data_IF_999093184003
#
_entry.id   IF_999093184003
#
_cell.length_a   1.000
_cell.length_b   1.000
_cell.length_c   1.000
_cell.angle_alpha   90.00
_cell.angle_beta   90.00
_cell.angle_gamma   90.00
#
_symmetry.space_group_name_H-M   'P 1'
#
loop_
_entity.id
_entity.type
_entity.pdbx_description
1 polymer ?
#
# COMPACT_ATOMS: atom_id res chain seq x y z
N UNK A 1 30.86 -17.07 -54.25
CA UNK A 1 29.12 -16.72 -53.48
C UNK A 1 29.77 -17.49 -52.09
N UNK A 2 29.60 -15.92 -51.21
CA UNK A 2 30.11 -15.71 -49.54
C UNK A 2 29.24 -16.39 -48.98
N UNK A 3 29.05 -17.28 -48.43
CA UNK A 3 27.88 -17.54 -47.26
C UNK A 3 27.71 -16.55 -46.17
N UNK A 4 26.36 -15.87 -45.79
CA UNK A 4 26.24 -14.95 -44.96
C UNK A 4 26.37 -15.70 -43.36
N UNK A 5 27.27 -15.06 -42.83
CA UNK A 5 27.20 -15.56 -41.11
C UNK A 5 25.59 -15.31 -40.47
N UNK A 6 25.56 -16.96 -39.98
CA UNK A 6 24.49 -17.16 -39.14
C UNK A 6 24.53 -16.29 -38.05
N UNK A 7 25.50 -15.83 -37.41
CA UNK A 7 25.58 -15.39 -35.75
C UNK A 7 25.08 -13.52 -35.36
N UNK A 8 24.43 -13.49 -35.83
CA UNK A 8 23.93 -11.64 -35.35
C UNK A 8 22.44 -11.65 -34.99
N UNK A 9 21.48 -12.35 -34.69
CA UNK A 9 20.25 -12.40 -34.59
C UNK A 9 19.75 -12.49 -33.17
N UNK A 10 20.51 -13.29 -32.38
CA UNK A 10 20.57 -13.58 -30.75
C UNK A 10 20.19 -12.50 -29.69
N UNK A 11 20.92 -11.17 -29.96
CA UNK A 11 21.01 -10.65 -29.13
C UNK A 11 19.75 -9.49 -28.63
N UNK A 12 18.27 -9.19 -30.01
CA UNK A 12 17.63 -8.62 -29.89
C UNK A 12 16.60 -8.58 -28.99
N UNK A 13 16.36 -9.97 -29.16
CA UNK A 13 15.19 -10.60 -28.23
C UNK A 13 15.10 -10.49 -27.01
N UNK A 14 16.42 -10.91 -26.86
CA UNK A 14 16.36 -10.86 -25.08
C UNK A 14 16.09 -9.47 -24.43
N UNK A 15 16.60 -8.32 -25.26
CA UNK A 15 16.34 -7.10 -24.75
C UNK A 15 14.58 -6.88 -24.44
N UNK A 16 14.05 -7.40 -25.68
CA UNK A 16 12.47 -7.35 -25.70
C UNK A 16 11.69 -7.72 -24.14
N UNK A 17 12.22 -8.67 -23.99
CA UNK A 17 11.76 -9.73 -22.71
C UNK A 17 11.92 -9.10 -21.40
N UNK A 18 13.20 -8.51 -21.29
CA UNK A 18 13.17 -7.71 -19.75
C UNK A 18 12.11 -6.77 -19.92
N UNK A 19 12.20 -6.19 -20.89
CA UNK A 19 11.37 -4.46 -21.17
C UNK A 19 9.70 -5.11 -20.51
N UNK A 20 9.03 -6.65 -21.13
CA UNK A 20 7.73 -6.85 -20.88
C UNK A 20 7.36 -6.72 -18.97
N UNK A 21 8.17 -7.22 -18.35
CA UNK A 21 8.17 -7.39 -17.01
C UNK A 21 7.47 -6.47 -16.10
N UNK A 22 8.03 -5.31 -16.62
CA UNK A 22 7.88 -3.32 -15.55
C UNK A 22 6.39 -3.32 -15.94
N UNK A 23 5.46 -3.82 -16.33
CA UNK A 23 4.32 -3.02 -16.94
C UNK A 23 3.12 -4.05 -16.23
N UNK A 24 2.98 -4.88 -15.45
CA UNK A 24 2.35 -5.28 -14.78
C UNK A 24 2.37 -4.69 -13.38
N UNK A 25 2.62 -4.07 -12.73
CA UNK A 25 3.00 -2.84 -11.33
C UNK A 25 1.82 -1.77 -11.14
N UNK A 26 0.82 -1.91 -11.94
CA UNK A 26 -0.12 -0.67 -11.50
C UNK A 26 -1.48 -0.54 -10.98
N UNK A 27 -1.42 -2.26 -10.04
CA UNK A 27 -2.92 -2.41 -9.71
C UNK A 27 -3.54 -1.33 -8.78
N UNK A 28 -3.21 -0.45 -8.17
CA UNK A 28 -3.49 0.46 -7.26
C UNK A 28 -4.81 1.56 -7.37
N UNK A 29 -4.98 1.36 -8.89
CA UNK A 29 -6.41 1.86 -9.08
C UNK A 29 -7.55 1.11 -9.33
N UNK A 30 -7.73 -0.15 -9.45
CA UNK A 30 -9.32 -0.89 -9.61
C UNK A 30 -9.78 -1.14 -8.89
N UNK A 31 -9.56 -0.82 -7.80
CA UNK A 31 -9.91 -1.56 -6.44
C UNK A 31 -11.08 -0.95 -5.95
N UNK A 32 -11.92 -1.48 -5.55
CA UNK A 32 -13.29 -1.46 -4.63
C UNK A 32 -12.58 -2.25 -3.22
N UNK A 33 -12.75 -1.12 -2.57
CA UNK A 33 -12.31 -1.26 -0.91
C UNK A 33 -13.14 -1.44 -0.13
N UNK A 34 -12.75 -2.56 0.93
CA UNK A 34 -13.85 -2.80 1.74
C UNK A 34 -14.28 -1.56 3.22
N UNK A 35 -15.08 -0.98 3.17
CA UNK A 35 -14.90 0.03 4.56
C UNK A 35 -15.70 -0.52 5.70
N UNK A 36 -16.53 -1.51 5.36
CA UNK A 36 -16.81 -2.05 6.59
C UNK A 36 -16.13 -3.28 8.23
N UNK A 37 -15.01 -3.32 7.25
CA UNK A 37 -13.77 -3.66 7.56
C UNK A 37 -12.49 -3.43 7.91
N UNK A 38 -12.26 -2.49 8.77
CA UNK A 38 -11.41 -1.31 8.47
C UNK A 38 -10.19 -2.57 8.71
N UNK A 39 -9.13 -2.27 9.01
CA UNK A 39 -7.85 -3.33 9.95
C UNK A 39 -7.17 -2.02 10.14
N UNK A 40 -6.74 -2.43 11.31
CA UNK A 40 -5.84 -1.28 12.36
C UNK A 40 -4.24 -2.25 12.07
N UNK A 41 -3.15 -1.59 11.28
CA UNK A 41 -2.20 -2.01 11.60
C UNK A 41 -1.16 -0.83 12.60
N UNK A 42 -0.72 -1.95 13.47
CA UNK A 42 0.59 -1.12 14.32
C UNK A 42 1.90 -1.74 14.25
N UNK A 43 2.83 -1.05 13.87
CA UNK A 43 3.88 -1.45 13.54
C UNK A 43 5.73 -0.67 13.24
N UNK A 44 6.73 -0.99 12.99
CA UNK A 44 7.71 -0.57 12.53
C UNK A 44 7.71 -0.54 11.13
N UNK A 45 7.94 0.57 10.56
CA UNK A 45 8.05 0.53 9.04
C UNK A 45 9.65 -0.16 8.55
N UNK A 46 9.72 -0.72 7.37
CA UNK A 46 10.59 -1.54 7.33
C UNK A 46 11.34 -0.99 5.61
N UNK A 47 9.95 -0.06 5.20
CA UNK A 47 10.54 0.18 3.79
C UNK A 47 9.34 1.51 3.31
N UNK A 48 10.12 2.35 2.51
CA UNK A 48 9.40 3.47 2.29
C UNK A 48 9.61 3.75 0.45
N UNK A 49 9.03 4.26 0.12
CA UNK A 49 8.63 4.46 -1.19
C UNK A 49 7.62 5.99 -1.55
N UNK A 50 8.49 6.77 -1.88
CA UNK A 50 7.44 8.35 -1.97
C UNK A 50 7.64 9.10 -3.28
N UNK A 51 6.96 7.88 -3.98
CA UNK A 51 7.71 8.46 -5.77
C UNK A 51 6.33 7.92 -6.67
N UNK A 52 6.18 9.29 -7.34
CA UNK A 52 4.62 8.52 -8.27
C UNK A 52 4.85 7.38 -8.85
N UNK A 53 3.72 6.41 -8.95
CA UNK A 53 1.85 6.67 -9.03
C UNK A 53 1.88 7.39 -7.38
N UNK A 54 1.99 6.26 -6.37
CA UNK A 54 1.71 6.06 -4.90
C UNK A 54 2.81 6.17 -4.12
N UNK A 55 2.73 6.79 -2.74
CA UNK A 55 3.36 6.65 -2.00
C UNK A 55 2.82 5.13 -1.54
N UNK A 56 4.24 4.37 -0.86
CA UNK A 56 3.86 3.33 -0.30
C UNK A 56 4.96 2.91 1.06
N UNK A 57 4.45 2.26 2.24
CA UNK A 57 5.53 2.02 3.28
C UNK A 57 5.55 0.54 3.47
N UNK A 58 6.61 -0.27 3.59
CA UNK A 58 6.34 -1.45 4.71
C UNK A 58 6.17 -1.89 5.80
N UNK A 59 5.14 -2.13 6.27
CA UNK A 59 5.54 -2.03 7.86
C UNK A 59 5.37 -3.67 8.64
N UNK A 60 6.79 -4.18 9.60
CA UNK A 60 6.54 -5.18 10.54
C UNK A 60 5.52 -4.95 11.46
N UNK A 61 4.31 -5.74 11.29
CA UNK A 61 3.27 -5.09 12.17
C UNK A 61 3.60 -6.23 13.70
N UNK A 62 3.32 -5.49 14.75
CA UNK A 62 3.46 -5.98 16.00
C UNK A 62 1.95 -5.92 17.06
N UNK A 63 1.19 -4.95 16.80
CA UNK A 63 0.20 -5.11 16.90
C UNK A 63 -0.95 -6.18 17.35
N UNK A 64 -1.10 -6.14 18.08
CA UNK A 64 -2.22 -7.30 18.47
C UNK A 64 -3.43 -7.33 19.20
N UNK A 65 -3.87 -6.13 19.33
CA UNK A 65 -4.77 -5.48 19.94
C UNK A 65 -5.39 -4.10 19.74
N UNK A 66 -6.53 -3.80 19.68
CA UNK A 66 -6.93 -2.67 18.92
C UNK A 66 -7.16 -1.36 20.15
N UNK A 67 -5.99 -0.39 20.36
CA UNK A 67 -6.02 0.42 21.54
C UNK A 67 -7.09 1.35 21.45
N UNK A 68 -7.76 2.09 22.73
CA UNK A 68 -8.61 3.32 22.29
C UNK A 68 -8.00 4.11 21.32
N UNK A 69 -8.55 4.53 20.47
CA UNK A 69 -8.08 4.92 19.16
C UNK A 69 -9.04 5.44 18.31
N UNK A 70 -9.18 7.13 18.59
CA UNK A 70 -10.12 7.78 18.15
C UNK A 70 -9.66 7.99 16.36
N UNK A 71 -10.59 7.61 15.19
CA UNK A 71 -9.91 7.39 14.23
C UNK A 71 -11.17 9.00 13.47
N UNK A 72 -12.36 9.38 13.66
CA UNK A 72 -12.79 9.86 12.96
C UNK A 72 -12.88 10.04 11.66
N UNK A 73 -12.84 8.63 10.98
CA UNK A 73 -13.53 9.21 9.06
C UNK A 73 -14.64 8.46 9.25
N UNK A 74 -15.64 8.87 9.39
CA UNK A 74 -17.31 8.33 8.84
C UNK A 74 -17.39 8.25 7.30
N UNK A 75 -16.42 9.33 6.58
CA UNK A 75 -16.44 9.18 5.11
C UNK A 75 -15.80 7.79 4.26
N UNK A 76 -14.76 7.11 5.02
CA UNK A 76 -14.08 6.49 4.70
C UNK A 76 -14.52 4.77 5.56
N UNK A 77 -14.39 5.04 7.01
CA UNK A 77 -14.32 3.95 7.88
C UNK A 77 -15.69 4.06 8.11
N UNK A 78 -16.35 2.75 7.81
CA UNK A 78 -18.13 2.71 8.31
C UNK A 78 -17.98 1.57 9.63
N UNK A 79 -16.91 0.49 9.62
CA UNK A 79 -16.98 -0.57 10.42
C UNK A 79 -16.21 -0.41 11.78
N UNK A 80 -16.36 -1.50 12.38
CA UNK A 80 -15.05 -1.74 13.71
C UNK A 80 -13.84 -1.78 13.35
N UNK A 81 -12.87 -0.97 13.81
CA UNK A 81 -11.23 -1.31 13.39
C UNK A 81 -11.10 -2.91 13.80
N UNK A 82 -10.53 -3.57 13.48
CA UNK A 82 -9.73 -4.59 13.59
C UNK A 82 -8.46 -4.94 13.40
N UNK A 83 -7.80 -5.44 14.18
CA UNK A 83 -6.46 -6.63 13.57
C UNK A 83 -6.70 -7.56 13.28
N UNK A 84 -5.62 -8.20 12.61
CA UNK A 84 -5.87 -9.28 12.13
C UNK A 84 -4.73 -10.32 12.27
N UNK A 85 -4.90 -11.77 13.07
CA UNK A 85 -3.80 -12.06 13.87
C UNK A 85 -3.13 -12.68 12.87
N UNK A 86 -2.95 -13.00 11.39
CA UNK A 86 -2.67 -13.34 9.77
C UNK A 86 -1.57 -11.91 10.03
N UNK A 87 -1.69 -10.56 10.38
CA UNK A 87 -0.85 -9.64 10.04
C UNK A 87 0.28 -9.81 11.31
N UNK A 88 -0.29 -10.21 12.33
CA UNK A 88 0.93 -10.02 13.33
C UNK A 88 2.50 -10.34 13.14
N UNK A 89 3.30 -10.22 12.97
CA UNK A 89 4.67 -10.61 12.80
C UNK A 89 4.70 -10.77 11.28
N UNK A 90 3.98 -10.03 10.67
CA UNK A 90 4.06 -10.29 9.07
C UNK A 90 4.62 -8.63 8.60
N UNK A 91 5.01 -8.64 7.35
CA UNK A 91 5.42 -7.09 6.59
C UNK A 91 3.94 -6.95 5.64
N UNK A 92 3.35 -6.20 5.98
CA UNK A 92 2.02 -5.17 5.38
C UNK A 92 2.62 -4.27 3.97
N UNK A 93 2.65 -4.57 3.54
CA UNK A 93 2.78 -3.21 2.14
C UNK A 93 1.20 -2.47 2.27
N UNK A 94 1.45 -1.60 2.41
CA UNK A 94 0.45 -0.27 2.20
C UNK A 94 1.00 1.11 1.38
N UNK A 95 -0.50 0.83 0.60
CA UNK A 95 -0.21 1.98 -0.25
C UNK A 95 -1.10 3.37 0.26
N UNK A 96 -0.26 4.20 -0.05
CA UNK A 96 -1.20 5.50 0.82
C UNK A 96 -1.69 6.02 -0.52
N UNK A 97 -2.67 6.98 0.03
CA UNK A 97 -3.40 8.14 -1.03
C UNK A 97 -2.50 8.65 -1.71
N UNK A 98 -2.67 9.16 -3.02
CA UNK A 98 -1.32 9.60 -3.99
C UNK A 98 -1.73 11.43 -3.55
N UNK A 99 -2.17 11.78 -2.67
CA UNK A 99 -2.11 13.06 -2.28
C UNK A 99 -0.72 14.13 -1.76
N UNK A 100 -0.56 14.90 -2.03
CA UNK A 100 0.67 15.80 -1.57
C UNK A 100 1.33 15.83 -0.14
N UNK A 101 0.30 15.79 0.71
CA UNK A 101 0.94 15.35 2.57
C UNK A 101 0.96 13.86 2.49
N UNK A 102 0.96 12.89 1.77
CA UNK A 102 1.30 11.43 1.67
C UNK A 102 2.84 11.65 1.10
N UNK A 103 2.95 12.12 0.14
CA UNK A 103 4.44 12.28 -0.43
C UNK A 103 5.30 12.74 0.82
N UNK A 104 4.82 14.06 1.52
CA UNK A 104 5.65 14.94 2.37
C UNK A 104 5.90 14.26 3.51
N UNK A 105 5.69 12.97 3.46
CA UNK A 105 6.20 12.07 4.71
C UNK A 105 7.31 11.14 4.57
N UNK A 106 8.16 11.80 3.19
CA UNK A 106 9.50 11.77 2.96
C UNK A 106 10.70 12.06 4.11
N UNK A 107 9.86 13.50 4.69
CA UNK A 107 10.53 14.03 5.03
C UNK A 107 10.45 13.57 6.70
N UNK A 108 9.43 12.86 7.10
CA UNK A 108 9.05 12.17 8.38
C UNK A 108 9.16 11.29 9.12
N UNK A 109 8.82 10.12 7.95
CA UNK A 109 9.20 8.78 8.18
C UNK A 109 10.57 8.07 7.89
N UNK A 110 11.01 7.24 8.92
CA UNK A 110 12.07 6.72 8.28
C UNK A 110 11.95 5.44 8.18
N UNK A 111 13.36 4.23 8.29
CA UNK A 111 12.75 2.39 8.53
C UNK A 111 13.34 2.32 9.84
N UNK A 112 12.62 1.80 10.43
CA UNK A 112 12.84 2.19 11.92
C UNK A 112 11.58 2.41 13.11
N UNK A 113 10.58 3.34 12.43
CA UNK A 113 9.40 4.65 12.78
C UNK A 113 8.61 3.68 13.29
N UNK A 114 8.00 3.86 14.29
CA UNK A 114 6.59 3.13 14.73
C UNK A 114 5.41 3.98 14.22
N UNK A 115 4.42 3.76 13.24
CA UNK A 115 3.16 4.22 12.96
C UNK A 115 2.03 3.15 13.05
N UNK A 116 0.98 4.13 13.45
CA UNK A 116 -0.27 3.33 13.05
C UNK A 116 -1.26 3.58 12.20
N UNK A 117 -1.73 2.33 11.96
CA UNK A 117 -2.48 2.66 9.87
C UNK A 117 -3.53 1.88 9.76
N UNK A 118 -4.16 2.76 9.78
CA UNK A 118 -5.62 2.03 9.25
C UNK A 118 -6.22 1.66 7.32
N UNK A 119 -5.70 0.67 7.48
CA UNK A 119 -5.98 0.25 6.00
C UNK A 119 -7.67 -0.27 5.58
N UNK A 120 -7.83 -0.26 4.34
CA UNK A 120 -8.73 -1.05 3.56
C UNK A 120 -7.98 -2.07 2.64
N UNK A 121 -8.87 -3.24 2.96
CA UNK A 121 -8.57 -4.34 1.86
C UNK A 121 -9.10 -4.19 0.31
N UNK A 122 -8.98 -4.28 -0.74
CA UNK A 122 -9.24 -4.65 -1.83
C UNK A 122 -9.88 -5.58 -2.14
N UNK A 123 -11.42 -5.62 -2.24
CA UNK A 123 -11.91 -6.87 -2.74
C UNK A 123 -11.93 -7.73 -3.89
N UNK A 124 -10.57 -7.34 -4.58
CA UNK A 124 -10.12 -8.32 -5.56
C UNK A 124 -8.88 -8.57 -5.36
N UNK A 125 -8.26 -9.39 -6.03
CA UNK A 125 -6.73 -10.02 -6.22
C UNK A 125 -6.00 -9.12 -6.75
N UNK A 126 -5.16 -8.79 -6.04
CA UNK A 126 -4.71 -9.82 -4.87
C UNK A 126 -4.67 -9.36 -3.26
N UNK A 127 -5.65 -8.58 -3.19
CA UNK A 127 -6.01 -7.67 -2.29
C UNK A 127 -5.16 -7.07 -1.13
N UNK A 128 -4.44 -6.33 -2.04
CA UNK A 128 -3.99 -4.96 -1.76
C UNK A 128 -4.77 -4.24 -0.42
N UNK A 129 -3.62 -3.86 0.12
CA UNK A 129 -3.96 -2.70 1.21
C UNK A 129 -3.54 -1.16 1.01
N UNK A 130 -4.45 -0.24 1.31
CA UNK A 130 -4.70 0.83 1.37
C UNK A 130 -4.87 1.84 2.14
N UNK A 131 -3.87 2.83 2.63
CA UNK A 131 -4.72 3.77 3.62
C UNK A 131 -4.49 5.48 3.03
N UNK A 132 -5.61 5.98 4.04
CA UNK A 132 -5.67 7.27 3.92
C UNK A 132 -5.63 7.92 5.38
N UNK A 133 -5.07 7.41 6.34
CA UNK A 133 -4.90 7.65 7.44
C UNK A 133 -3.64 6.80 8.07
N UNK A 134 -2.87 7.71 8.77
CA UNK A 134 -1.78 7.38 9.23
C UNK A 134 -1.49 7.87 10.11
N UNK A 135 -1.41 7.37 11.77
CA UNK A 135 -0.46 8.36 13.01
C UNK A 135 0.49 7.59 13.08
N UNK A 136 1.64 9.19 13.11
CA UNK A 136 3.20 8.92 13.38
C UNK A 136 3.90 8.61 14.90
N UNK A 137 5.11 8.69 15.01
CA UNK A 137 5.61 8.44 16.28
C UNK A 137 5.70 9.43 17.19
N UNK A 138 5.38 10.67 16.75
CA UNK A 138 4.88 12.01 17.66
C UNK A 138 3.59 11.53 17.94
N UNK A 139 3.09 10.77 17.42
CA UNK A 139 1.18 10.94 17.26
C UNK A 139 0.32 12.15 16.43
N UNK A 140 0.72 12.79 16.05
CA UNK A 140 0.48 13.75 14.60
C UNK A 140 -0.47 12.32 13.42
N UNK A 141 -1.27 12.81 13.02
CA UNK A 141 -2.41 12.20 12.46
C UNK A 141 -2.32 12.89 10.96
N UNK A 142 -1.57 11.95 9.83
CA UNK A 142 -2.10 12.47 8.80
C UNK A 142 -3.44 11.81 7.99
N UNK A 143 -4.42 12.64 7.74
CA UNK A 143 -5.59 11.78 7.01
C UNK A 143 -6.26 12.88 6.24
N UNK A 144 -6.68 11.66 4.87
CA UNK A 144 -7.46 12.52 3.97
C UNK A 144 -9.11 12.32 3.19
N UNK A 145 -9.50 12.63 3.96
CA UNK A 145 -11.43 12.85 3.24
C UNK A 145 -12.22 13.18 1.59
N UNK A 146 -11.72 13.24 0.81
CA UNK A 146 -11.91 13.39 0.09
C UNK A 146 -11.73 11.88 -0.56
N UNK A 147 -12.40 10.60 -0.18
CA UNK A 147 -12.55 9.20 -0.66
C UNK A 147 -11.81 8.86 -2.40
N UNK A 148 -10.75 8.74 -2.14
CA UNK A 148 -10.05 8.49 -3.52
C UNK A 148 -10.06 7.11 -4.39
N UNK A 149 -11.28 6.22 -3.63
CA UNK A 149 -11.27 4.28 -4.07
C UNK A 149 -12.86 4.53 -4.04
N UNK A 150 -13.29 3.54 -4.98
CA UNK A 150 -14.41 2.96 -5.08
C UNK A 150 -14.65 2.15 -3.73
N UNK A 151 -15.75 2.96 -2.88
CA UNK A 151 -16.05 2.02 -1.49
C UNK A 151 -16.85 0.65 -2.40
N UNK A 152 -17.10 -0.35 -0.74
CA UNK A 152 -17.10 -1.18 -0.89
C UNK A 152 -18.01 -1.62 1.12
N UNK A 153 -19.13 -2.43 1.03
CA UNK A 153 -19.18 -2.74 2.24
C UNK A 153 -19.70 -4.46 1.88
N UNK A 154 -18.23 -4.88 2.45
CA UNK A 154 -17.95 -5.93 2.64
C UNK A 154 -17.83 -6.60 1.24
N UNK A 155 -16.38 -7.27 0.91
CA UNK A 155 -16.28 -7.91 0.01
C UNK A 155 -17.09 -9.31 -0.45
N UNK A 156 -18.24 -9.05 -1.16
CA UNK A 156 -18.81 -10.24 -1.50
C UNK A 156 -18.04 -11.95 -1.81
#
# INVERSE_FOLDING_TARGET
MMPLSRRTIVPALALILLSAGAVLAHHGYTGQYDTSRPILLGGSVTRTTFAPPHPVISVRVDLAEVPALDVDRPDEITGRLTVRPEDVGAVREIELSPVRDFFNLSERIRIGDRVMVVALMNCRPPHQLRSSWIQLSDGEIISYTRGLHQRADGCG
#
